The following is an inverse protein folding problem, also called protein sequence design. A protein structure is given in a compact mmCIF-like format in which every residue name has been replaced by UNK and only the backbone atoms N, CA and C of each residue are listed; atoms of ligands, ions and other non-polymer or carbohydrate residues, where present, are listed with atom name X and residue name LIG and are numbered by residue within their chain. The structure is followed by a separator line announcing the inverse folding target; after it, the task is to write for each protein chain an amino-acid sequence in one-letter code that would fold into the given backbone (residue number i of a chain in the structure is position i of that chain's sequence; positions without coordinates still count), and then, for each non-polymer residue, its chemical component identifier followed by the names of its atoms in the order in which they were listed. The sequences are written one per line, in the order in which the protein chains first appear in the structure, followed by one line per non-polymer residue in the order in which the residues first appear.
data_IF_971866362051
#
_entry.id   IF_971866362051
#
_cell.length_a   1.000
_cell.length_b   1.000
_cell.length_c   1.000
_cell.angle_alpha   90.00
_cell.angle_beta   90.00
_cell.angle_gamma   90.00
#
_symmetry.space_group_name_H-M   'P 1'
#
loop_
_entity.id
_entity.type
_entity.pdbx_description
1 polymer ?
#
# COMPACT_ATOMS: atom_id res chain seq x y z
N UNK A 1 18.37 -5.41 -31.57
CA UNK A 1 17.37 -5.71 -30.02
C UNK A 1 17.03 -4.92 -29.65
N UNK A 2 15.27 -4.45 -29.86
CA UNK A 2 14.42 -3.50 -29.29
C UNK A 2 14.63 -3.37 -27.94
N UNK A 3 15.23 -2.46 -27.16
CA UNK A 3 14.82 -2.17 -25.87
C UNK A 3 13.44 -2.19 -25.71
N UNK A 4 12.99 -3.19 -24.89
CA UNK A 4 11.79 -3.39 -24.32
C UNK A 4 11.88 -2.34 -22.89
N UNK A 5 10.96 -1.27 -23.10
CA UNK A 5 10.98 -0.16 -22.31
C UNK A 5 9.94 -0.57 -21.68
N UNK A 6 10.29 -1.73 -20.25
CA UNK A 6 9.09 -2.03 -19.32
C UNK A 6 8.52 -0.82 -18.81
N UNK A 7 7.38 -0.31 -19.13
CA UNK A 7 6.53 0.85 -18.20
C UNK A 7 5.34 0.18 -17.05
N UNK A 8 5.21 -1.34 -17.62
CA UNK A 8 4.51 -2.06 -16.87
C UNK A 8 5.12 -2.64 -15.39
N UNK A 9 4.34 -2.41 -14.59
CA UNK A 9 5.13 -2.92 -13.23
C UNK A 9 4.83 -4.81 -13.64
N UNK A 10 5.97 -5.70 -13.62
CA UNK A 10 5.62 -6.94 -13.83
C UNK A 10 4.83 -6.85 -12.27
N UNK A 11 3.59 -8.11 -12.20
CA UNK A 11 3.16 -8.15 -10.85
C UNK A 11 3.52 -8.25 -10.02
N UNK A 12 3.80 -6.76 -9.27
CA UNK A 12 4.79 -6.31 -8.51
C UNK A 12 5.33 -7.32 -7.10
N UNK A 13 4.44 -8.18 -7.24
CA UNK A 13 4.35 -8.72 -5.56
C UNK A 13 5.38 -10.22 -5.79
N UNK A 14 6.06 -10.36 -5.09
CA UNK A 14 6.77 -11.95 -4.97
C UNK A 14 6.39 -12.89 -4.39
N UNK A 15 4.92 -12.36 -3.31
CA UNK A 15 4.21 -13.53 -2.55
C UNK A 15 2.87 -13.23 -2.96
N UNK A 16 1.87 -14.29 -3.01
CA UNK A 16 0.67 -13.58 -2.93
C UNK A 16 -0.03 -12.83 -1.27
N UNK A 17 -1.33 -12.14 -1.38
CA UNK A 17 -1.50 -11.41 -0.38
C UNK A 17 -1.63 -12.17 0.99
N UNK A 18 -0.26 -11.57 1.90
CA UNK A 18 -0.29 -12.53 3.26
C UNK A 18 -0.84 -11.36 4.20
N UNK A 19 -1.76 -10.30 3.82
CA UNK A 19 -1.97 -9.85 4.84
C UNK A 19 -3.29 -11.21 6.26
N UNK A 20 -4.12 -12.08 5.35
CA UNK A 20 -4.84 -12.71 5.75
C UNK A 20 -3.91 -13.82 6.80
N UNK A 21 -2.82 -14.69 6.51
CA UNK A 21 -1.96 -14.98 7.35
C UNK A 21 -1.30 -14.58 8.80
N UNK A 22 -1.14 -12.84 8.36
CA UNK A 22 -1.29 -12.07 9.92
C UNK A 22 -2.24 -12.19 10.43
N UNK A 23 -3.48 -11.20 10.21
CA UNK A 23 -4.33 -11.29 10.62
C UNK A 23 -5.25 -12.99 11.18
N UNK A 24 -4.92 -14.02 10.63
CA UNK A 24 -5.54 -15.18 11.42
C UNK A 24 -4.61 -15.59 12.75
N UNK A 25 -3.19 -15.54 12.50
CA UNK A 25 -2.02 -15.10 13.93
C UNK A 25 -2.29 -14.28 14.50
N UNK A 26 -2.79 -13.46 14.82
CA UNK A 26 -3.48 -12.05 15.42
C UNK A 26 -4.93 -12.52 16.32
N UNK A 27 -5.82 -13.25 15.52
CA UNK A 27 -6.90 -14.12 15.81
C UNK A 27 -6.38 -14.83 17.39
N UNK A 28 -5.86 -15.61 16.54
CA UNK A 28 -5.41 -16.98 17.50
C UNK A 28 -5.23 -16.55 18.67
N UNK A 29 -4.13 -15.48 18.23
CA UNK A 29 -3.12 -15.13 20.10
C UNK A 29 -4.14 -14.13 20.73
N UNK A 30 -4.99 -13.23 20.40
CA UNK A 30 -6.21 -12.65 20.85
C UNK A 30 -7.00 -13.70 21.59
N UNK A 31 -7.65 -14.38 21.47
CA UNK A 31 -8.78 -15.48 21.86
C UNK A 31 -7.79 -15.96 22.87
N UNK A 32 -6.12 -16.50 22.37
CA UNK A 32 -5.94 -17.53 23.68
C UNK A 32 -5.42 -16.11 24.91
N UNK A 33 -5.54 -15.31 24.73
CA UNK A 33 -5.14 -14.30 25.82
C UNK A 33 -6.34 -13.84 26.44
N UNK A 34 -7.50 -13.71 25.37
CA UNK A 34 -8.87 -13.11 26.10
C UNK A 34 -9.19 -14.05 27.41
N UNK A 35 -9.05 -14.85 27.73
CA UNK A 35 -9.24 -15.79 29.50
C UNK A 35 -8.89 -14.93 30.37
N UNK A 36 -7.37 -15.02 30.05
CA UNK A 36 -6.53 -14.22 31.28
C UNK A 36 -6.60 -12.56 31.36
N UNK A 37 -7.21 -12.07 30.40
CA UNK A 37 -7.18 -10.17 30.26
C UNK A 37 -8.56 -9.99 30.78
N UNK A 38 -9.43 -11.14 30.67
CA UNK A 38 -10.85 -11.05 31.57
C UNK A 38 -10.97 -11.57 32.93
N UNK A 39 -9.91 -12.34 33.43
CA UNK A 39 -9.64 -12.74 34.62
C UNK A 39 -10.27 -14.03 34.49
N UNK A 40 -10.74 -14.71 33.96
CA UNK A 40 -11.28 -16.17 34.30
C UNK A 40 -10.46 -16.92 34.46
N UNK A 41 -9.21 -16.92 34.26
CA UNK A 41 -7.95 -17.79 34.48
C UNK A 41 -6.67 -16.75 34.31
N UNK A 42 -5.97 -17.18 35.62
CA UNK A 42 -4.41 -16.79 35.76
C UNK A 42 -3.51 -17.61 36.35
N UNK A 43 -3.28 -19.06 36.19
CA UNK A 43 -2.86 -20.41 36.37
C UNK A 43 -1.53 -20.06 35.55
N UNK A 44 -0.33 -20.80 36.32
CA UNK A 44 0.70 -20.85 35.37
C UNK A 44 0.66 -21.80 34.19
N UNK A 45 -0.05 -22.46 34.10
CA UNK A 45 -0.49 -23.31 32.50
C UNK A 45 -1.03 -22.41 30.86
N UNK A 46 -1.72 -21.57 32.39
CA UNK A 46 -2.97 -20.67 31.42
C UNK A 46 -1.78 -19.49 30.52
N UNK A 47 -0.99 -19.31 31.31
CA UNK A 47 0.02 -18.26 31.31
C UNK A 47 1.01 -18.73 30.50
N UNK A 48 1.42 -19.66 30.47
CA UNK A 48 2.67 -20.73 29.51
C UNK A 48 1.76 -21.14 28.18
N UNK A 49 0.82 -21.61 28.04
CA UNK A 49 0.05 -21.92 27.11
C UNK A 49 -0.87 -20.30 25.99
N UNK A 50 -1.18 -18.92 26.48
CA UNK A 50 -1.50 -17.95 25.81
C UNK A 50 0.09 -17.42 25.62
N UNK A 51 1.43 -17.59 26.37
CA UNK A 51 2.91 -17.32 25.40
C UNK A 51 2.75 -17.89 24.41
N UNK A 52 2.94 -19.58 24.33
CA UNK A 52 2.87 -20.04 23.17
C UNK A 52 2.37 -19.61 22.13
N UNK A 53 0.97 -19.51 22.35
CA UNK A 53 0.13 -18.65 21.02
C UNK A 53 0.38 -17.37 20.44
N UNK A 54 0.72 -16.61 21.33
CA UNK A 54 1.55 -15.44 21.41
C UNK A 54 2.62 -15.50 20.38
N UNK A 55 3.71 -16.00 20.78
CA UNK A 55 4.53 -16.39 20.23
C UNK A 55 4.48 -16.93 18.96
N UNK A 56 3.56 -17.99 18.88
CA UNK A 56 3.86 -18.64 17.65
C UNK A 56 3.03 -17.99 15.93
N UNK A 57 1.80 -18.00 16.86
CA UNK A 57 0.68 -17.23 16.06
C UNK A 57 0.66 -15.57 16.14
N UNK A 58 0.83 -14.96 16.59
CA UNK A 58 0.71 -13.47 16.98
C UNK A 58 1.83 -13.18 16.49
N UNK A 59 3.46 -13.65 17.08
CA UNK A 59 4.58 -12.77 16.32
C UNK A 59 4.95 -13.40 14.96
N UNK A 60 4.70 -15.06 15.51
CA UNK A 60 5.48 -15.76 14.05
C UNK A 60 4.93 -15.79 12.59
N UNK A 61 3.19 -15.64 12.50
CA UNK A 61 2.41 -15.25 11.29
C UNK A 61 2.64 -13.62 11.05
N UNK A 62 2.86 -13.00 11.80
CA UNK A 62 3.11 -11.94 11.85
C UNK A 62 4.09 -10.77 11.18
N UNK A 63 5.18 -11.99 11.65
CA UNK A 63 6.74 -11.39 11.16
C UNK A 63 6.70 -12.04 9.47
N UNK A 64 6.01 -13.28 9.46
CA UNK A 64 6.26 -13.60 8.11
C UNK A 64 5.35 -12.69 6.81
N UNK A 65 4.31 -12.27 7.48
CA UNK A 65 3.35 -11.81 7.04
C UNK A 65 3.98 -10.33 6.70
N UNK A 66 4.70 -9.43 7.53
CA UNK A 66 5.39 -8.65 7.54
C UNK A 66 6.27 -8.21 6.59
N UNK A 67 7.58 -9.82 6.26
CA UNK A 67 8.47 -9.94 5.54
C UNK A 67 7.82 -10.17 4.17
N UNK A 68 7.00 -10.88 4.20
CA UNK A 68 6.22 -11.00 2.77
C UNK A 68 5.61 -9.92 2.33
N UNK A 69 5.05 -8.72 2.80
CA UNK A 69 4.67 -7.65 2.18
C UNK A 69 5.96 -6.29 2.14
N UNK A 70 7.20 -6.42 2.53
CA UNK A 70 8.56 -5.80 2.30
C UNK A 70 8.82 -6.25 1.04
N UNK A 71 8.92 -7.97 0.41
CA UNK A 71 9.27 -8.27 -0.17
C UNK A 71 7.91 -7.85 -1.96
N UNK A 72 6.77 -7.45 -1.15
CA UNK A 72 5.78 -7.22 -2.25
C UNK A 72 5.92 -5.79 -2.62
N UNK A 73 7.41 -4.79 -1.91
CA UNK A 73 7.08 -3.38 -1.84
C UNK A 73 5.76 -2.46 -1.05
N UNK A 74 5.40 -3.52 -0.19
CA UNK A 74 3.95 -3.19 0.68
C UNK A 74 4.89 -2.61 1.92
N UNK A 75 6.15 -0.84 1.88
CA UNK A 75 6.41 -0.69 3.00
C UNK A 75 5.11 -0.39 4.21
N UNK A 76 3.84 -0.16 4.20
CA UNK A 76 3.18 0.07 4.93
C UNK A 76 2.42 -1.25 5.55
N UNK A 77 2.43 -2.38 5.05
CA UNK A 77 2.15 -3.52 5.42
C UNK A 77 3.14 -4.01 6.33
N UNK A 78 4.12 -4.17 5.47
CA UNK A 78 5.39 -4.83 5.73
C UNK A 78 6.01 -4.24 7.55
N UNK A 79 5.83 -3.06 7.28
CA UNK A 79 6.39 -2.20 9.03
C UNK A 79 5.17 -2.46 9.88
N UNK A 80 4.00 -2.72 9.51
CA UNK A 80 3.04 -2.80 10.49
C UNK A 80 2.79 -3.99 10.85
N UNK A 81 2.57 -5.18 10.11
CA UNK A 81 2.72 -6.76 10.77
C UNK A 81 3.97 -6.76 11.01
N UNK A 82 5.22 -6.67 10.80
CA UNK A 82 6.54 -6.52 11.86
C UNK A 82 6.56 -5.87 13.11
N UNK A 83 6.22 -4.66 13.18
CA UNK A 83 6.12 -4.27 14.99
C UNK A 83 4.80 -5.10 14.97
N UNK A 84 3.92 -5.28 15.13
CA UNK A 84 2.71 -6.22 15.74
C UNK A 84 3.61 -7.33 16.12
N UNK A 85 4.16 -7.95 15.11
CA UNK A 85 4.80 -9.36 15.09
C UNK A 85 5.67 -9.13 16.59
N UNK A 86 6.89 -8.32 16.72
CA UNK A 86 7.36 -8.03 18.16
C UNK A 86 6.94 -7.56 19.18
N UNK A 87 5.83 -6.58 18.90
CA UNK A 87 4.51 -6.67 20.07
C UNK A 87 3.90 -7.90 20.85
N UNK A 88 3.31 -8.92 19.85
CA UNK A 88 3.32 -10.35 20.22
C UNK A 88 4.29 -11.05 21.24
N UNK A 89 5.69 -11.27 20.78
CA UNK A 89 6.72 -11.59 21.13
C UNK A 89 7.16 -11.11 22.69
N UNK A 90 7.04 -9.90 22.86
CA UNK A 90 7.06 -8.94 24.04
C UNK A 90 6.24 -9.65 24.76
N UNK A 91 4.71 -9.65 24.21
CA UNK A 91 3.61 -10.21 25.30
C UNK A 91 3.95 -11.42 25.85
N UNK A 92 4.31 -12.21 24.65
CA UNK A 92 5.16 -13.70 24.63
C UNK A 92 5.58 -13.98 26.27
N UNK A 93 6.86 -13.27 26.25
CA UNK A 93 7.48 -13.32 27.04
C UNK A 93 7.06 -12.48 28.23
N UNK A 94 6.33 -11.41 28.39
CA UNK A 94 5.63 -10.82 29.65
C UNK A 94 4.97 -11.75 30.44
N UNK A 95 4.41 -12.85 29.69
CA UNK A 95 3.19 -14.05 30.16
C UNK A 95 4.14 -14.99 30.61
N UNK A 96 5.34 -15.37 30.30
CA UNK A 96 5.80 -16.35 30.63
C UNK A 96 6.63 -16.25 31.74
N UNK A 97 6.91 -14.87 31.96
CA UNK A 97 7.49 -14.26 33.24
C UNK A 97 6.72 -14.17 34.25
N UNK A 98 5.31 -13.95 33.87
CA UNK A 98 4.26 -13.70 35.24
C UNK A 98 4.40 -15.32 35.72
N UNK A 99 4.30 -15.82 34.56
CA UNK A 99 3.61 -17.51 34.85
C UNK A 99 5.42 -17.46 35.83
N UNK A 100 6.60 -17.21 36.04
CA UNK A 100 7.77 -17.44 36.68
C UNK A 100 7.73 -16.60 38.39
N UNK A 101 6.39 -15.76 38.18
CA UNK A 101 6.40 -14.75 39.16
C UNK A 101 6.77 -13.79 39.22
N UNK A 102 7.81 -13.55 38.04
CA UNK A 102 8.67 -12.19 38.04
C UNK A 102 7.42 -11.33 37.15
N UNK A 103 7.37 -9.97 38.19
CA UNK A 103 6.29 -8.64 37.15
C UNK A 103 7.57 -7.78 36.30
N UNK A 104 7.17 -7.60 35.37
CA UNK A 104 7.60 -6.42 34.91
C UNK A 104 7.57 -5.08 34.85
N UNK A 105 8.49 -3.82 34.77
CA UNK A 105 8.20 -3.08 35.28
C UNK A 105 7.16 -1.95 34.40
N UNK A 106 5.79 -1.64 35.42
CA UNK A 106 4.51 -0.97 35.04
C UNK A 106 5.09 0.47 34.26
N UNK A 107 6.53 1.30 34.94
CA UNK A 107 6.41 2.63 34.07
C UNK A 107 7.05 2.45 32.49
N UNK A 108 8.06 1.45 32.08
CA UNK A 108 8.72 0.92 30.90
C UNK A 108 7.13 0.65 30.34
N UNK A 109 6.43 -0.34 30.63
CA UNK A 109 4.67 -0.98 30.07
C UNK A 109 4.19 0.59 29.64
N UNK A 110 4.06 1.45 30.91
CA UNK A 110 3.21 2.70 30.64
C UNK A 110 3.98 3.79 29.49
N UNK A 111 5.15 3.73 29.43
CA UNK A 111 5.85 4.65 28.93
C UNK A 111 5.27 4.19 27.04
N UNK A 112 6.09 2.86 27.14
CA UNK A 112 5.53 2.24 25.92
C UNK A 112 4.17 2.34 24.92
N UNK A 113 2.91 2.22 26.14
CA UNK A 113 1.74 1.95 25.71
C UNK A 113 1.47 3.55 25.43
N UNK A 114 2.27 4.88 25.87
CA UNK A 114 1.66 5.94 24.90
C UNK A 114 2.20 5.91 24.11
N UNK A 115 3.65 5.98 23.95
CA UNK A 115 4.11 5.92 22.33
C UNK A 115 3.59 4.71 21.27
N UNK A 116 2.70 4.33 21.72
CA UNK A 116 2.34 2.92 20.73
C UNK A 116 1.17 3.97 20.72
N UNK A 117 0.33 4.29 21.45
CA UNK A 117 -0.87 5.44 21.08
C UNK A 117 -0.43 5.97 19.57
N UNK A 118 0.46 7.19 19.96
CA UNK A 118 0.99 7.72 18.78
C UNK A 118 0.84 6.98 17.36
N UNK A 119 1.57 6.11 17.65
CA UNK A 119 1.82 5.53 16.08
C UNK A 119 0.83 4.72 16.00
N UNK A 120 0.11 4.37 16.95
CA UNK A 120 -1.48 3.22 15.98
C UNK A 120 -2.37 4.72 15.49
N UNK A 121 -2.49 5.47 16.08
CA UNK A 121 -3.37 6.84 15.88
C UNK A 121 -3.14 7.06 14.46
N UNK A 122 -1.92 7.53 14.39
CA UNK A 122 -1.02 7.74 12.53
C UNK A 122 -1.26 6.59 11.63
N UNK A 123 -1.01 5.03 12.14
CA UNK A 123 -1.63 4.44 11.21
C UNK A 123 -3.11 4.58 10.73
N UNK A 124 -3.89 4.27 12.12
CA UNK A 124 -5.29 4.52 11.57
C UNK A 124 -5.84 5.61 10.60
N UNK A 125 -5.44 6.78 10.64
CA UNK A 125 -4.99 7.77 9.56
C UNK A 125 -4.98 7.27 8.46
N UNK A 126 -4.03 6.63 8.50
CA UNK A 126 -3.99 6.01 6.70
C UNK A 126 -4.65 4.80 6.47
N UNK A 127 -5.26 4.05 7.34
CA UNK A 127 -5.85 3.00 6.81
C UNK A 127 -7.41 3.36 6.82
N UNK A 128 -7.27 4.60 7.36
CA UNK A 128 -9.17 5.36 6.95
C UNK A 128 -9.01 6.03 5.40
N UNK A 129 -7.95 5.97 4.32
CA UNK A 129 -7.50 5.50 2.85
C UNK A 129 -7.76 4.41 2.50
N UNK A 130 -7.97 3.25 2.73
CA UNK A 130 -8.01 2.03 1.82
C UNK A 130 -9.18 1.15 2.74
N UNK A 131 -9.50 1.30 4.01
CA UNK A 131 -11.17 0.78 4.27
C UNK A 131 -11.44 0.60 5.53
N UNK A 132 -12.91 1.14 6.00
CA UNK A 132 -13.34 0.89 7.12
C UNK A 132 -13.17 0.55 8.32
N UNK A 133 -13.42 -1.15 7.64
CA UNK A 133 -13.17 -2.30 8.52
C UNK A 133 -11.46 -1.96 9.24
N UNK A 134 -10.97 -1.83 8.09
CA UNK A 134 -9.49 -1.82 8.63
C UNK A 134 -9.38 -0.52 9.68
N UNK A 135 -9.70 0.71 9.13
CA UNK A 135 -10.05 1.68 10.31
C UNK A 135 -10.73 1.67 11.26
N UNK A 136 -11.69 0.57 12.14
CA UNK A 136 -12.61 0.29 12.83
C UNK A 136 -11.71 -0.04 13.63
N UNK A 137 -10.87 -1.24 12.81
CA UNK A 137 -9.80 -2.24 13.41
C UNK A 137 -9.11 -1.60 14.25
N UNK A 138 -8.64 -0.79 13.84
CA UNK A 138 -6.86 0.47 14.19
C UNK A 138 -8.09 1.23 15.51
N UNK A 139 -8.81 1.77 15.59
CA UNK A 139 -9.65 1.98 16.13
C UNK A 139 -10.22 1.70 17.43
N UNK A 140 -10.26 0.66 17.60
CA UNK A 140 -10.41 -0.51 18.51
C UNK A 140 -8.81 -0.61 19.79
N UNK A 141 -7.75 -1.00 18.33
CA UNK A 141 -6.58 -0.71 18.69
C UNK A 141 -6.26 1.02 20.20
N UNK A 142 -6.55 1.42 19.19
CA UNK A 142 -6.39 2.71 19.87
C UNK A 142 -7.29 2.75 21.34
N UNK A 143 -8.13 2.51 21.59
CA UNK A 143 -9.07 2.96 22.27
C UNK A 143 -8.52 1.76 23.60
N UNK A 144 -8.03 0.73 22.75
CA UNK A 144 -7.65 -0.56 24.19
C UNK A 144 -6.36 0.63 24.97
N UNK A 145 -5.37 0.83 23.91
CA UNK A 145 -4.23 1.81 24.65
C UNK A 145 -4.63 2.84 25.84
N UNK A 146 -5.46 3.82 24.96
CA UNK A 146 -6.18 4.76 26.28
C UNK A 146 -6.74 3.92 27.16
N UNK A 147 -7.52 3.14 26.94
CA UNK A 147 -7.79 2.72 28.84
C UNK A 147 -6.68 1.97 29.35
N UNK A 148 -5.88 1.76 29.04
CA UNK A 148 -4.73 1.02 29.44
C UNK A 148 -4.11 2.28 30.51
N UNK A 149 -3.76 3.26 29.33
CA UNK A 149 -2.62 4.39 30.19
C UNK A 149 -3.71 5.10 31.37
N UNK A 150 -5.19 5.67 30.66
CA UNK A 150 -6.27 5.56 31.94
C UNK A 150 -6.06 5.32 33.34
N UNK A 151 -6.03 3.57 33.06
CA UNK A 151 -6.06 2.93 33.87
C UNK A 151 -4.98 3.00 34.55
N UNK A 152 -3.52 2.97 34.11
CA UNK A 152 -2.05 3.57 34.99
C UNK A 152 -2.69 4.68 35.91
N UNK A 153 -3.07 5.68 34.73
CA UNK A 153 -2.61 6.91 35.61
C UNK A 153 -3.74 6.71 36.69
N UNK A 154 -5.21 6.83 36.57
CA UNK A 154 -6.06 7.22 37.29
C UNK A 154 -6.51 5.63 38.61
N UNK A 155 -5.47 4.62 38.16
CA UNK A 155 -4.98 3.36 39.32
C UNK A 155 -6.78 2.82 39.60
N UNK A 156 -7.10 2.37 38.08
CA UNK A 156 -8.86 2.43 38.35
C UNK A 156 -8.55 0.76 37.78
N UNK A 157 -8.88 -0.16 38.70
CA UNK A 157 -8.71 -1.81 38.16
C UNK A 157 -10.13 -2.33 37.33
N UNK A 158 -11.05 -1.26 37.63
CA UNK A 158 -12.43 -1.91 36.34
C UNK A 158 -12.43 -1.89 35.58
N UNK A 159 -11.15 -1.61 34.70
CA UNK A 159 -11.13 -1.11 33.30
C UNK A 159 -10.31 -2.29 32.84
N UNK A 160 -9.84 -3.57 33.51
CA UNK A 160 -9.20 -4.69 33.41
C UNK A 160 -10.27 -5.17 32.04
N UNK A 161 -11.22 -5.57 32.27
CA UNK A 161 -12.63 -6.63 32.05
C UNK A 161 -13.13 -5.56 30.37
N UNK A 162 -13.14 -4.39 30.56
CA UNK A 162 -13.30 -3.70 29.22
C UNK A 162 -12.23 -3.79 28.45
N UNK A 163 -10.69 -3.99 29.02
CA UNK A 163 -9.81 -3.97 28.24
C UNK A 163 -9.79 -5.37 27.76
N UNK A 164 -9.78 -6.50 28.58
CA UNK A 164 -9.76 -8.25 27.70
C UNK A 164 -11.25 -7.94 26.93
N UNK A 165 -12.13 -7.32 27.11
CA UNK A 165 -13.37 -7.35 25.88
C UNK A 165 -13.27 -6.73 24.58
N UNK A 166 -12.17 -5.52 24.74
CA UNK A 166 -11.90 -5.14 23.06
C UNK A 166 -10.82 -5.91 22.72
N UNK A 167 -9.82 -6.52 23.27
CA UNK A 167 -9.06 -7.24 22.67
C UNK A 167 -9.58 -8.67 21.91
N UNK A 168 -10.94 -9.16 22.72
CA UNK A 168 -11.34 -10.31 21.86
C UNK A 168 -12.45 -10.15 21.09
N UNK A 169 -13.07 -8.46 21.01
CA UNK A 169 -13.23 -7.96 20.10
C UNK A 169 -12.78 -7.54 18.48
N UNK A 170 -11.55 -7.58 19.08
CA UNK A 170 -9.96 -6.76 17.80
C UNK A 170 -10.11 -8.15 17.46
N UNK A 171 -9.71 -9.83 18.23
CA UNK A 171 -9.61 -10.89 17.32
C UNK A 171 -10.56 -11.15 16.62
N UNK A 172 -12.39 -11.02 16.78
CA UNK A 172 -13.12 -11.22 15.96
C UNK A 172 -13.35 -10.06 15.07
N UNK A 173 -12.80 -8.97 15.01
CA UNK A 173 -12.65 -8.49 13.85
C UNK A 173 -11.68 -8.53 12.53
N UNK A 174 -10.55 -9.26 13.25
CA UNK A 174 -9.48 -9.47 12.31
C UNK A 174 -9.74 -11.06 11.88
N UNK A 175 -10.69 -11.51 12.61
CA UNK A 175 -11.39 -12.88 11.99
C UNK A 175 -12.22 -12.64 10.75
N UNK A 176 -13.07 -11.75 10.78
CA UNK A 176 -13.75 -11.47 9.88
C UNK A 176 -13.17 -10.80 8.75
N UNK A 177 -12.24 -10.05 9.25
CA UNK A 177 -11.14 -9.04 7.89
C UNK A 177 -10.53 -10.67 7.30
N UNK A 178 -10.17 -11.41 8.17
CA UNK A 178 -9.65 -12.54 7.26
C UNK A 178 -9.97 -13.37 6.23
N UNK A 179 -11.68 -13.99 6.73
CA UNK A 179 -12.53 -15.01 6.16
C UNK A 179 -13.02 -13.94 4.80
N UNK A 180 -13.01 -12.49 4.70
CA UNK A 180 -13.56 -11.47 3.89
C UNK A 180 -12.74 -11.54 2.94
N UNK A 181 -11.30 -11.47 3.19
CA UNK A 181 -10.18 -11.36 2.21
C UNK A 181 -9.51 -13.14 1.81
N UNK A 182 -10.05 -13.83 2.39
CA UNK A 182 -9.80 -15.38 1.74
C UNK A 182 -10.87 -16.09 0.93
N UNK A 183 -12.54 -15.89 1.36
CA UNK A 183 -13.60 -16.30 0.80
C UNK A 183 -14.06 -15.81 -0.03
N UNK A 184 -14.38 -14.46 -0.01
CA UNK A 184 -14.89 -13.85 -1.41
C UNK A 184 -14.19 -13.58 -2.70
N UNK A 185 -12.59 -13.66 -3.04
CA UNK A 185 -12.23 -13.94 -4.13
C UNK A 185 -12.34 -15.54 -4.40
N UNK A 186 -12.41 -16.58 -3.30
CA UNK A 186 -12.57 -18.17 -3.82
C UNK A 186 -14.29 -17.94 -4.15
N UNK A 187 -15.18 -17.26 -3.59
CA UNK A 187 -16.85 -17.74 -4.05
C UNK A 187 -16.83 -16.43 -5.32
N UNK A 188 -16.06 -15.55 -5.58
CA UNK A 188 -16.27 -14.64 -6.62
C UNK A 188 -17.34 -13.66 -6.75
N UNK A 189 -17.80 -13.60 -5.27
CA UNK A 189 -18.89 -12.22 -4.87
C UNK A 189 -18.35 -12.01 -3.06
N UNK A 190 -18.84 -11.11 -2.77
CA UNK A 190 -18.74 -10.03 -1.30
C UNK A 190 -20.12 -10.85 -0.69
N UNK A 191 -19.30 -12.27 -0.15
CA UNK A 191 -20.12 -13.11 0.67
C UNK A 191 -20.14 -12.80 2.15
N UNK A 192 -18.70 -11.92 2.32
CA UNK A 192 -18.38 -10.90 3.49
C UNK A 192 -18.22 -9.88 2.93
N UNK A 193 -19.00 -8.78 4.00
CA UNK A 193 -18.96 -7.42 3.79
C UNK A 193 -17.00 -6.99 4.30
N UNK A 194 -16.83 -5.71 3.17
CA UNK A 194 -15.75 -5.49 3.20
C UNK A 194 -16.34 -3.91 2.43
N UNK A 195 -16.09 -3.03 3.70
CA UNK A 195 -16.51 -1.50 3.48
C UNK A 195 -15.67 -0.56 2.72
N UNK A 196 -15.76 0.07 2.20
CA UNK A 196 -14.69 1.00 0.85
C UNK A 196 -14.01 1.71 2.19
N UNK A 197 -13.18 2.91 1.84
CA UNK A 197 -12.62 3.61 2.43
C UNK A 197 -13.44 4.63 3.35
N UNK A 198 -12.95 5.23 4.19
CA UNK A 198 -13.65 6.42 5.19
C UNK A 198 -13.28 7.61 4.61
N UNK A 199 -11.99 8.11 3.98
CA UNK A 199 -11.57 9.11 3.62
C UNK A 199 -10.95 9.19 2.20
N UNK A 200 -12.17 10.40 1.69
CA UNK A 200 -11.67 10.31 0.01
C UNK A 200 -9.93 10.68 -0.29
N UNK A 201 -9.13 10.31 -0.65
CA UNK A 201 -8.02 10.70 -1.70
C UNK A 201 -8.24 11.40 -2.17
N UNK A 202 -7.01 12.70 -2.05
CA UNK A 202 -7.33 13.50 -2.47
C UNK A 202 -6.88 13.51 -3.70
N UNK A 203 -7.43 14.47 -5.36
CA UNK A 203 -6.86 14.29 -6.50
C UNK A 203 -5.57 14.76 -6.42
N UNK A 204 -4.67 13.15 -7.01
CA UNK A 204 -3.77 12.79 -7.19
C UNK A 204 -3.30 14.54 -7.67
N UNK A 205 -2.13 15.18 -7.21
CA UNK A 205 -1.63 16.49 -7.66
C UNK A 205 -1.56 16.39 -9.46
N UNK A 206 -2.06 17.09 -9.93
CA UNK A 206 -2.22 17.36 -11.41
C UNK A 206 -1.09 16.75 -12.44
N UNK A 207 -0.66 15.84 -12.63
CA UNK A 207 0.58 14.83 -13.21
C UNK A 207 0.80 15.91 -14.20
N UNK A 208 2.13 15.59 -14.83
CA UNK A 208 2.30 16.13 -16.22
C UNK A 208 1.44 15.73 -17.41
N UNK A 209 0.48 16.64 -17.72
CA UNK A 209 -0.57 16.85 -18.61
C UNK A 209 0.82 16.12 -20.07
N UNK A 210 -0.05 14.86 -20.09
CA UNK A 210 0.78 14.16 -21.04
C UNK A 210 -0.12 14.18 -22.56
N UNK A 211 -1.49 15.30 -22.40
CA UNK A 211 -2.11 15.19 -23.45
C UNK A 211 -1.13 16.00 -24.74
N UNK A 212 -0.06 16.35 -24.53
CA UNK A 212 0.40 17.64 -25.51
C UNK A 212 1.68 16.72 -26.31
N UNK A 213 2.32 16.03 -25.42
CA UNK A 213 3.24 14.50 -25.97
C UNK A 213 2.47 13.52 -26.92
N UNK A 214 0.92 12.58 -26.26
CA UNK A 214 0.02 11.79 -27.05
C UNK A 214 0.03 12.31 -28.18
N UNK A 215 -1.04 13.63 -28.63
CA UNK A 215 -0.84 14.15 -29.92
C UNK A 215 -0.01 14.35 -30.23
N UNK A 216 1.41 14.79 -30.14
CA UNK A 216 2.62 15.00 -31.21
C UNK A 216 2.88 13.41 -31.97
N UNK A 217 3.18 12.30 -30.89
CA UNK A 217 2.82 10.55 -31.03
C UNK A 217 2.10 9.91 -32.17
N UNK A 218 0.67 10.33 -31.93
CA UNK A 218 -0.28 10.18 -32.49
C UNK A 218 -0.42 10.67 -33.87
N UNK A 219 -0.26 12.02 -34.01
CA UNK A 219 -0.24 12.45 -35.64
C UNK A 219 1.36 12.08 -36.12
N UNK A 220 2.01 12.44 -35.93
CA UNK A 220 3.29 12.04 -36.27
C UNK A 220 3.25 9.97 -36.73
N UNK A 221 2.90 9.31 -36.02
CA UNK A 221 2.73 8.03 -36.52
C UNK A 221 1.48 7.86 -37.48
N UNK A 222 1.18 8.48 -37.27
CA UNK A 222 -0.40 8.50 -38.46
C UNK A 222 0.13 8.66 -39.54
N UNK A 223 1.13 9.65 -39.59
CA UNK A 223 1.74 10.64 -40.91
C UNK A 223 2.68 9.12 -41.28
N UNK A 224 3.33 8.62 -40.60
CA UNK A 224 4.35 7.56 -40.79
C UNK A 224 3.84 6.35 -41.31
N UNK A 225 2.53 5.74 -40.74
CA UNK A 225 1.73 4.97 -41.73
C UNK A 225 1.05 5.30 -42.82
N UNK A 226 1.01 6.43 -43.46
CA UNK A 226 0.73 7.07 -44.63
C UNK A 226 1.96 7.34 -45.38
N UNK A 227 2.83 7.99 -44.88
CA UNK A 227 3.91 8.50 -46.10
C UNK A 227 5.25 7.59 -45.53
N UNK A 228 5.91 7.05 -44.57
CA UNK A 228 6.98 6.23 -43.81
C UNK A 228 7.77 7.22 -43.39
N UNK A 229 9.09 7.34 -43.42
CA UNK A 229 9.87 8.28 -43.14
C UNK A 229 10.14 10.01 -43.46
N UNK A 230 8.76 10.43 -44.32
CA UNK A 230 8.52 11.52 -44.97
C UNK A 230 8.44 12.69 -43.90
N UNK A 231 9.11 13.79 -43.38
CA UNK A 231 8.98 14.56 -42.47
C UNK A 231 7.45 15.87 -42.70
N UNK A 232 7.11 15.72 -41.46
CA UNK A 232 5.87 16.37 -41.38
C UNK A 232 6.50 18.16 -41.91
N UNK A 233 6.06 18.80 -41.95
CA UNK A 233 6.24 20.36 -42.04
C UNK A 233 5.75 21.24 -40.18
N UNK A 234 6.54 21.43 -39.89
CA UNK A 234 5.66 21.95 -38.35
C UNK A 234 4.83 22.94 -38.01
N UNK A 235 3.99 23.53 -38.82
CA UNK A 235 2.84 24.66 -39.28
C UNK A 235 1.88 23.18 -39.32
N UNK A 236 1.89 22.40 -40.69
CA UNK A 236 1.17 21.26 -40.41
C UNK A 236 0.74 19.81 -39.22
N UNK A 237 1.93 20.07 -38.67
CA UNK A 237 1.92 19.12 -37.05
C UNK A 237 1.06 20.05 -36.07
N UNK A 238 1.67 21.34 -36.41
CA UNK A 238 0.64 22.09 -35.10
C UNK A 238 -0.66 22.38 -35.29
N UNK A 239 -0.70 22.77 -36.80
CA UNK A 239 -2.91 22.63 -37.24
C UNK A 239 -3.22 21.40 -36.89
N UNK A 240 -2.55 20.37 -36.88
CA UNK A 240 -3.34 18.99 -36.63
C UNK A 240 -2.98 18.54 -35.10
N UNK A 241 -2.21 18.74 -34.56
CA UNK A 241 -2.38 18.77 -32.65
C UNK A 241 -3.90 20.05 -32.34
N UNK A 242 -3.98 21.15 -33.06
CA UNK A 242 -4.97 22.25 -32.44
C UNK A 242 -6.09 21.45 -32.88
N UNK A 243 -6.66 20.59 -34.29
CA UNK A 243 -7.85 20.30 -34.08
C UNK A 243 -8.08 19.14 -32.91
N UNK A 244 -7.00 18.40 -32.27
CA UNK A 244 -7.28 17.37 -31.40
C UNK A 244 -7.66 18.28 -30.15
N UNK A 245 -7.32 19.69 -30.21
CA UNK A 245 -7.63 20.51 -29.08
C UNK A 245 -6.68 20.66 -27.70
N UNK A 246 -5.65 20.19 -28.01
CA UNK A 246 -4.45 20.90 -27.80
C UNK A 246 -4.09 22.41 -27.64
N UNK A 247 -4.35 22.72 -26.86
CA UNK A 247 -3.71 24.81 -27.67
C UNK A 247 -2.43 24.94 -26.87
N UNK A 248 -1.78 23.86 -26.03
CA UNK A 248 -0.04 24.63 -25.70
C UNK A 248 0.56 24.80 -26.67
N UNK A 249 1.83 25.27 -26.44
CA UNK A 249 3.13 25.35 -27.34
C UNK A 249 3.75 23.92 -27.45
N UNK A 250 3.32 23.67 -28.67
CA UNK A 250 4.57 22.26 -28.52
C UNK A 250 5.51 22.27 -28.61
N UNK A 251 6.33 23.42 -28.76
CA UNK A 251 7.92 23.58 -29.37
C UNK A 251 8.87 23.11 -28.20
N UNK A 252 8.66 22.86 -26.96
CA UNK A 252 9.30 22.71 -25.84
C UNK A 252 9.31 20.87 -26.03
N UNK A 253 8.28 20.29 -26.15
CA UNK A 253 8.05 19.47 -26.16
C UNK A 253 8.54 18.72 -27.27
N UNK A 254 8.72 19.31 -28.99
CA UNK A 254 8.97 18.95 -29.51
C UNK A 254 11.13 19.09 -29.48
N UNK A 255 11.69 19.70 -28.86
CA UNK A 255 12.71 19.88 -28.44
C UNK A 255 13.12 19.26 -27.65
N UNK A 256 12.31 18.37 -26.78
CA UNK A 256 12.48 17.32 -25.95
C UNK A 256 12.56 16.01 -26.25
N UNK A 257 11.53 15.80 -27.40
CA UNK A 257 11.08 14.34 -27.67
C UNK A 257 12.79 14.16 -28.96
N UNK A 258 13.26 15.38 -29.48
CA UNK A 258 14.16 14.97 -30.25
C UNK A 258 15.68 15.18 -29.32
N UNK A 259 15.82 15.22 -28.30
CA UNK A 259 16.74 15.09 -27.20
C UNK A 259 16.79 13.65 -26.48
N UNK A 260 15.67 13.77 -26.32
CA UNK A 260 15.07 12.15 -25.74
C UNK A 260 15.58 10.44 -26.42
N UNK A 261 15.95 11.62 -27.93
CA UNK A 261 15.84 10.20 -29.09
C UNK A 261 14.50 9.46 -29.74
N UNK A 262 13.47 10.61 -29.35
CA UNK A 262 12.46 9.84 -30.06
C UNK A 262 11.79 10.04 -32.18
N UNK A 263 12.31 11.55 -31.87
CA UNK A 263 12.40 12.61 -33.45
C UNK A 263 13.48 12.86 -33.93
N UNK A 264 13.53 12.70 -35.21
CA UNK A 264 13.74 13.35 -36.08
C UNK A 264 13.72 14.85 -36.25
N UNK A 265 14.26 16.25 -36.38
CA UNK A 265 13.91 17.73 -36.36
C UNK A 265 14.72 18.18 -37.60
N UNK A 266 14.19 18.43 -38.75
CA UNK A 266 14.92 19.26 -39.57
C UNK A 266 14.54 21.07 -39.09
N UNK A 267 15.81 21.53 -39.19
CA UNK A 267 15.95 23.12 -39.08
C UNK A 267 16.05 23.80 -40.04
N UNK A 268 15.05 25.24 -39.90
CA UNK A 268 15.27 26.53 -40.62
C UNK A 268 16.65 27.25 -40.78
N UNK A 269 17.29 27.23 -39.75
CA UNK A 269 18.35 28.04 -39.36
C UNK A 269 19.67 27.04 -38.99
N UNK A 270 20.59 28.03 -39.01
CA UNK A 270 22.31 26.98 -38.57
C UNK A 270 22.12 26.90 -36.69
N UNK A 271 21.16 27.82 -36.14
CA UNK A 271 21.46 27.88 -34.87
C UNK A 271 20.07 26.65 -34.21
N UNK A 272 19.66 26.11 -34.95
CA UNK A 272 18.41 25.21 -34.88
C UNK A 272 17.80 25.70 -33.80
N UNK A 273 17.30 26.43 -34.03
CA UNK A 273 15.85 27.54 -33.22
C UNK A 273 14.88 27.15 -33.80
N UNK A 274 14.45 27.32 -35.15
CA UNK A 274 13.32 27.25 -35.69
C UNK A 274 13.49 25.86 -35.89
N UNK A 275 12.18 25.20 -35.96
CA UNK A 275 11.76 23.63 -36.17
C UNK A 275 10.91 23.87 -37.67
N UNK A 276 11.43 23.18 -38.60
CA UNK A 276 11.21 23.10 -40.37
C UNK A 276 10.17 21.94 -40.36
N UNK A 277 10.60 20.81 -39.67
CA UNK A 277 9.76 19.43 -39.84
C UNK A 277 10.33 18.60 -38.97
N UNK A 278 9.56 17.91 -38.57
CA UNK A 278 9.48 16.91 -37.71
C UNK A 278 9.21 15.34 -38.39
N UNK A 279 9.85 14.60 -37.59
CA UNK A 279 9.17 12.91 -37.59
C UNK A 279 9.44 11.91 -36.57
N UNK A 280 8.52 11.06 -36.72
CA UNK A 280 9.56 9.86 -35.69
C UNK A 280 10.72 9.16 -36.24
N UNK A 281 11.81 8.76 -35.36
CA UNK A 281 12.39 7.68 -35.65
C UNK A 281 11.94 6.35 -35.48
N UNK A 282 12.98 5.57 -35.35
CA UNK A 282 12.49 4.05 -35.50
C UNK A 282 12.23 3.63 -33.89
N UNK A 283 12.84 4.44 -33.12
CA UNK A 283 12.90 4.66 -31.09
C UNK A 283 11.13 5.28 -30.97
N UNK A 284 10.92 6.44 -31.41
CA UNK A 284 9.62 7.11 -31.31
C UNK A 284 8.54 5.92 -31.64
N UNK A 285 8.63 5.29 -32.61
CA UNK A 285 7.63 4.41 -33.07
C UNK A 285 7.68 3.22 -32.18
N UNK A 286 8.65 2.52 -32.06
CA UNK A 286 8.33 1.72 -30.66
C UNK A 286 8.16 2.02 -29.88
N UNK A 287 8.39 3.16 -28.87
CA UNK A 287 7.46 3.41 -27.50
C UNK A 287 6.18 3.76 -28.20
N UNK A 288 5.63 4.77 -29.13
CA UNK A 288 4.14 4.72 -29.49
C UNK A 288 3.33 2.98 -29.38
N UNK A 289 3.74 2.16 -30.06
CA UNK A 289 3.32 1.05 -30.13
C UNK A 289 3.36 0.28 -28.97
N UNK A 290 4.28 0.43 -28.25
CA UNK A 290 4.69 -0.07 -26.90
C UNK A 290 3.74 0.44 -25.62
N UNK A 291 3.67 1.84 -25.79
CA UNK A 291 3.05 2.56 -24.66
C UNK A 291 1.84 2.62 -24.96
N UNK A 292 1.07 3.11 -26.32
CA UNK A 292 -0.46 3.63 -26.70
C UNK A 292 -1.01 2.50 -27.45
N UNK A 293 -0.31 1.52 -28.13
CA UNK A 293 -1.09 0.22 -28.52
C UNK A 293 -0.58 -0.86 -28.46
N UNK A 294 0.31 -0.94 -26.84
CA UNK A 294 0.35 -1.99 -26.05
C UNK A 294 0.84 -3.45 -26.62
N UNK A 295 1.29 -3.02 -27.90
CA UNK A 295 1.55 -3.94 -28.91
C UNK A 295 2.48 -5.20 -28.18
N UNK A 296 3.22 -5.01 -27.01
CA UNK A 296 3.97 -6.29 -26.77
C UNK A 296 3.52 -6.90 -24.99
N UNK A 297 2.45 -5.61 -24.54
CA UNK A 297 1.62 -6.34 -23.29
C UNK A 297 1.07 -7.72 -23.75
N UNK A 298 1.30 -9.05 -23.56
CA UNK A 298 0.86 -9.62 -23.62
C UNK A 298 0.88 -10.57 -22.77
#
# INVERSE_FOLDING_TARGET
MIKKVTLTPADGHVFGNPAPLGLLGLTIACFALAPISLGLVATRESLVSAAVCALLFGCGCQLLTGLMDFANKNVFGGTIFTTFGFMWAKNAWELYMLSTGFVPSAEINFTLDVLLLVVFAVLAYGFGFFSLTLFVFLMDINLIYVLKIVKHVGHLPVLDKPIGLMLALLGVIALWITFASLINPVTGRMTFLVTGPVFQRAPASAGFDFSTRHAIFSVLYEQWRRNAFDPMPAEELTSRIQSRGVLSDIVPNLFYLWEYGCLVLDFADQERRTIKSARLNAAGIDLYEQLVLKKYEF
#
